data_IF_100400828494
#
_entry.id   IF_100400828494
#
_cell.length_a   1.000
_cell.length_b   1.000
_cell.length_c   1.000
_cell.angle_alpha   90.00
_cell.angle_beta   90.00
_cell.angle_gamma   90.00
#
_symmetry.space_group_name_H-M   'P 1'
#
loop_
_entity.id
_entity.type
_entity.pdbx_description
1 polymer ?
#
# COMPACT_ATOMS: atom_id res chain seq x y z
N UNK A 1 9.00 32.77 -1.98
CA UNK A 1 8.81 31.23 -1.38
C UNK A 1 10.01 29.92 -0.94
N UNK A 2 9.93 29.42 0.16
CA UNK A 2 10.85 28.70 0.52
C UNK A 2 11.19 27.04 -0.69
N UNK A 3 12.04 26.65 -0.19
CA UNK A 3 12.56 25.61 -0.83
C UNK A 3 12.04 23.75 -0.37
N UNK A 4 11.34 23.11 -1.09
CA UNK A 4 11.12 21.50 -0.20
C UNK A 4 12.79 21.05 -0.13
N UNK A 5 12.77 20.32 0.65
CA UNK A 5 14.19 19.53 0.83
C UNK A 5 14.15 18.37 -0.05
N UNK A 6 15.12 18.04 -0.48
CA UNK A 6 15.58 16.48 -1.31
C UNK A 6 14.98 15.29 -0.85
N UNK A 7 15.69 15.45 0.76
CA UNK A 7 15.52 14.20 1.59
C UNK A 7 14.04 14.05 2.17
N UNK A 8 12.73 14.82 1.74
CA UNK A 8 11.59 14.81 2.07
C UNK A 8 11.32 13.42 2.21
N UNK A 9 9.95 12.86 2.64
CA UNK A 9 9.67 11.62 2.16
C UNK A 9 8.76 11.57 1.07
N UNK A 10 8.15 10.61 1.00
CA UNK A 10 7.51 10.41 -0.38
C UNK A 10 6.18 11.42 0.04
N UNK A 11 5.55 10.15 1.07
CA UNK A 11 4.26 10.88 1.29
C UNK A 11 3.87 12.27 1.77
N UNK A 12 5.03 13.06 2.52
CA UNK A 12 5.76 14.06 2.72
C UNK A 12 5.56 14.96 1.33
N UNK A 13 6.23 14.65 -0.02
CA UNK A 13 6.20 15.30 -0.88
C UNK A 13 4.72 15.20 -1.73
N UNK A 14 3.76 14.14 -1.58
CA UNK A 14 3.06 13.86 -1.66
C UNK A 14 1.67 15.15 -1.36
N UNK A 15 2.09 15.04 0.21
CA UNK A 15 0.93 15.99 0.60
C UNK A 15 1.20 17.55 0.57
N UNK A 16 2.63 18.09 0.41
CA UNK A 16 3.18 19.45 0.00
C UNK A 16 2.43 19.62 -1.23
N UNK A 17 2.52 19.00 -2.72
CA UNK A 17 2.59 19.16 -3.43
C UNK A 17 0.35 19.42 -3.63
N UNK A 18 0.02 18.36 -3.18
CA UNK A 18 -1.31 18.63 -3.09
C UNK A 18 -1.79 19.74 -2.89
N UNK A 19 -1.26 20.29 -1.58
CA UNK A 19 -1.16 21.38 -0.57
C UNK A 19 -1.31 22.74 -1.45
N UNK A 20 0.07 22.85 -2.10
CA UNK A 20 0.27 23.79 -3.37
C UNK A 20 -0.64 24.16 -4.47
N UNK A 21 -1.04 22.91 -5.15
CA UNK A 21 -2.13 22.55 -6.02
C UNK A 21 -3.09 23.24 -5.55
N UNK A 22 -3.91 22.72 -4.02
CA UNK A 22 -5.27 23.56 -3.59
C UNK A 22 -5.15 25.37 -3.40
N UNK A 23 -3.85 25.60 -3.02
CA UNK A 23 -3.67 27.29 -3.02
C UNK A 23 -3.50 28.02 -4.01
N UNK A 24 -3.17 27.41 -5.10
CA UNK A 24 -2.76 27.48 -6.49
C UNK A 24 -4.70 27.37 -6.89
N UNK A 25 -5.27 26.63 -6.54
CA UNK A 25 -6.75 27.14 -7.40
C UNK A 25 -7.93 27.81 -6.58
N UNK A 26 -7.37 27.83 -5.18
CA UNK A 26 -8.32 28.70 -4.30
C UNK A 26 -7.63 30.20 -4.42
N UNK A 27 -6.46 30.81 -5.49
CA UNK A 27 -5.95 31.89 -5.23
C UNK A 27 -6.54 32.41 -7.09
N UNK A 28 -6.43 31.05 -7.95
CA UNK A 28 -7.01 31.50 -9.43
C UNK A 28 -8.55 31.62 -9.51
N UNK A 29 -9.44 30.93 -8.94
CA UNK A 29 -10.90 31.05 -8.71
C UNK A 29 -11.13 32.46 -8.38
N UNK A 30 -10.19 33.38 -8.06
CA UNK A 30 -10.90 34.79 -7.77
C UNK A 30 -10.20 35.58 -9.11
N UNK A 31 -10.97 36.52 -9.34
CA UNK A 31 -10.40 37.71 -10.19
C UNK A 31 -9.42 38.78 -9.92
N UNK A 32 -8.49 38.19 -10.20
CA UNK A 32 -7.14 38.84 -10.27
C UNK A 32 -5.80 38.39 -11.23
N UNK A 33 -4.66 38.98 -10.54
CA UNK A 33 -3.90 38.75 -11.37
C UNK A 33 -2.77 37.10 -11.69
N UNK A 34 -3.49 36.66 -10.56
CA UNK A 34 -3.01 34.91 -10.71
C UNK A 34 -4.07 34.13 -11.63
N UNK A 35 -5.33 34.08 -11.71
CA UNK A 35 -6.19 33.83 -12.36
C UNK A 35 -5.77 34.32 -13.87
N UNK A 36 -5.25 35.21 -14.30
CA UNK A 36 -4.85 35.16 -15.94
C UNK A 36 -3.53 35.55 -15.70
N UNK A 37 -2.37 34.83 -15.00
CA UNK A 37 -1.08 34.44 -15.51
C UNK A 37 -1.15 32.67 -15.94
N UNK A 38 -1.12 32.79 -17.04
CA UNK A 38 -0.96 31.60 -18.18
C UNK A 38 0.91 30.57 -17.70
N UNK A 39 1.53 31.72 -17.65
CA UNK A 39 2.95 31.16 -17.14
C UNK A 39 3.07 30.53 -15.85
N UNK A 40 2.34 31.00 -14.28
CA UNK A 40 1.91 30.06 -13.62
C UNK A 40 0.83 29.14 -13.68
N UNK A 41 -0.15 29.24 -14.52
CA UNK A 41 -1.01 28.12 -14.58
C UNK A 41 -0.28 27.03 -15.36
N UNK A 42 0.86 27.28 -16.50
CA UNK A 42 1.84 26.06 -16.91
C UNK A 42 2.43 25.55 -16.08
N UNK A 43 3.15 25.86 -14.81
CA UNK A 43 4.25 25.49 -13.79
C UNK A 43 3.39 25.00 -12.72
N UNK A 44 2.06 24.82 -12.76
CA UNK A 44 1.05 24.39 -11.53
C UNK A 44 0.25 23.29 -12.56
N UNK A 45 0.22 23.37 -13.88
CA UNK A 45 -0.53 21.94 -14.48
C UNK A 45 0.73 21.13 -14.08
N UNK A 46 2.23 21.06 -14.52
CA UNK A 46 2.94 20.33 -14.37
C UNK A 46 2.91 20.05 -12.83
N UNK A 47 2.82 20.64 -12.09
CA UNK A 47 3.14 20.31 -10.59
C UNK A 47 1.49 19.68 -10.01
N UNK A 48 0.72 20.31 -10.75
CA UNK A 48 -0.69 19.05 -10.78
C UNK A 48 -0.34 17.86 -11.06
N UNK A 49 0.18 17.81 -12.56
CA UNK A 49 -0.02 16.41 -12.88
C UNK A 49 1.29 15.32 -12.13
N UNK A 50 2.26 16.33 -12.38
CA UNK A 50 3.42 15.44 -10.92
C UNK A 50 2.98 14.81 -9.31
N UNK A 51 2.21 15.66 -8.87
CA UNK A 51 1.65 15.41 -7.84
C UNK A 51 0.17 13.91 -8.02
N UNK A 52 -0.41 14.37 -8.81
CA UNK A 52 -1.63 13.06 -9.42
C UNK A 52 -0.31 11.75 -9.77
N UNK A 53 0.87 11.84 -10.71
CA UNK A 53 1.52 10.63 -10.45
C UNK A 53 1.97 10.24 -9.34
N UNK A 54 2.33 10.49 -8.19
CA UNK A 54 3.03 10.14 -7.22
C UNK A 54 1.89 9.76 -6.57
N UNK A 55 0.69 10.18 -6.14
CA UNK A 55 -0.26 9.85 -5.43
C UNK A 55 -0.29 8.55 -6.21
N UNK A 56 -0.68 8.66 -7.28
CA UNK A 56 -0.62 7.10 -7.72
C UNK A 56 -0.38 6.09 -7.90
N UNK A 57 1.36 6.06 -7.59
CA UNK A 57 2.65 5.42 -7.86
C UNK A 57 2.23 5.11 -5.38
N UNK A 58 2.43 5.97 -4.91
CA UNK A 58 2.11 5.32 -3.46
C UNK A 58 0.94 4.56 -3.43
N UNK A 59 -0.18 4.90 -3.68
CA UNK A 59 -1.28 3.63 -3.91
C UNK A 59 -0.85 2.89 -4.57
N UNK A 60 -0.05 2.36 -5.51
CA UNK A 60 -0.10 1.05 -5.66
C UNK A 60 1.73 0.63 -5.14
N UNK A 61 2.44 1.16 -4.75
CA UNK A 61 2.88 0.57 -3.80
C UNK A 61 2.31 0.32 -2.40
N UNK A 62 1.34 0.81 -1.72
CA UNK A 62 0.74 0.05 -0.62
C UNK A 62 0.00 -0.55 -1.28
N UNK A 63 -0.50 -0.97 -2.18
CA UNK A 63 -1.06 -2.64 -2.12
C UNK A 63 -0.31 -3.72 -2.56
N UNK A 64 0.63 -3.45 -3.27
CA UNK A 64 2.05 -4.49 -3.61
C UNK A 64 2.31 -5.01 -2.11
N UNK A 65 2.42 -4.07 -0.82
CA UNK A 65 2.93 -4.10 0.61
C UNK A 65 1.56 -5.26 0.98
N UNK A 66 0.45 -4.56 0.59
CA UNK A 66 -0.68 -5.52 1.38
C UNK A 66 -1.00 -6.85 0.60
N UNK A 67 -0.91 -6.89 -0.31
CA UNK A 67 -0.53 -8.65 -1.29
C UNK A 67 0.46 -9.59 -0.56
N UNK A 68 1.52 -8.61 -0.51
CA UNK A 68 2.51 -9.19 0.34
C UNK A 68 2.18 -9.99 1.78
N UNK A 69 2.01 -8.85 2.28
CA UNK A 69 1.03 -9.29 3.63
C UNK A 69 0.03 -10.12 3.68
N UNK A 70 -1.10 -10.28 3.15
CA UNK A 70 -2.31 -11.26 3.14
C UNK A 70 -1.57 -12.64 2.65
N UNK A 71 -0.80 -12.72 1.55
CA UNK A 71 0.12 -13.58 1.50
C UNK A 71 0.79 -14.17 2.76
N UNK A 72 1.94 -13.75 3.31
CA UNK A 72 2.72 -14.09 3.94
C UNK A 72 1.72 -14.62 5.52
N UNK A 73 0.52 -14.38 5.92
CA UNK A 73 -0.26 -14.77 6.31
C UNK A 73 -1.20 -15.89 5.96
N UNK A 74 -1.59 -16.13 4.79
CA UNK A 74 -1.59 -17.31 4.91
C UNK A 74 -1.05 -18.43 4.58
N UNK A 75 0.21 -18.28 4.38
CA UNK A 75 1.51 -18.95 4.71
C UNK A 75 1.60 -19.70 6.33
N UNK A 76 1.40 -18.30 7.37
CA UNK A 76 1.79 -18.96 8.39
C UNK A 76 0.60 -19.87 8.91
N UNK A 77 -0.74 -19.46 8.28
CA UNK A 77 -1.78 -20.64 8.94
C UNK A 77 -1.80 -21.86 8.19
N UNK A 78 -1.05 -22.04 7.34
CA UNK A 78 -0.77 -23.64 6.68
C UNK A 78 0.20 -24.09 7.00
N UNK A 79 1.35 -23.30 7.53
CA UNK A 79 2.39 -23.54 7.97
C UNK A 79 1.84 -24.42 9.75
N UNK A 80 1.16 -23.59 10.68
CA UNK A 80 0.58 -23.55 11.51
C UNK A 80 -0.21 -24.93 11.91
N UNK A 81 -1.52 -24.75 10.66
CA UNK A 81 -2.18 -26.32 10.37
C UNK A 81 -1.50 -27.84 9.88
N UNK A 82 -0.06 -27.51 9.38
CA UNK A 82 0.23 -28.61 9.16
C UNK A 82 1.22 -29.04 10.82
N UNK A 83 1.57 -28.23 11.14
CA UNK A 83 2.42 -28.45 12.70
C UNK A 83 1.11 -29.12 13.74
N UNK A 84 0.47 -28.21 13.57
CA UNK A 84 -0.85 -28.39 14.51
C UNK A 84 -1.38 -30.44 14.50
N UNK A 85 -1.80 -30.93 12.93
CA UNK A 85 -1.90 -32.14 12.55
C UNK A 85 -0.88 -32.79 12.95
N UNK A 86 0.34 -32.35 12.77
CA UNK A 86 1.53 -33.50 13.05
C UNK A 86 1.67 -33.55 14.04
N UNK A 87 1.62 -32.61 15.29
CA UNK A 87 1.39 -33.29 16.71
C UNK A 87 0.45 -34.14 17.04
N UNK A 88 -1.01 -34.02 16.55
CA UNK A 88 -2.21 -35.13 16.87
C UNK A 88 -1.51 -36.28 16.25
N UNK A 89 -0.96 -36.58 15.44
CA UNK A 89 -0.58 -37.57 14.57
C UNK A 89 0.26 -38.80 15.22
N UNK A 90 1.42 -37.82 16.22
CA UNK A 90 2.37 -38.52 17.32
C UNK A 90 2.21 -38.43 18.36
N UNK A 91 0.74 -37.69 18.97
CA UNK A 91 0.28 -38.53 20.14
C UNK A 91 -0.39 -40.06 20.82
N UNK A 92 -0.41 -40.68 21.45
CA UNK A 92 -0.69 -41.71 21.90
C UNK A 92 -2.49 -42.57 22.31
N UNK A 93 -3.30 -41.15 21.72
CA UNK A 93 -4.45 -41.32 21.36
C UNK A 93 -4.93 -41.62 19.92
N UNK A 94 -5.50 -43.29 20.64
CA UNK A 94 -5.91 -43.61 18.75
C UNK A 94 -6.82 -42.96 17.75
N UNK A 95 -7.90 -42.53 18.59
CA UNK A 95 -8.95 -41.37 17.72
C UNK A 95 -8.62 -40.68 17.51
N UNK A 96 -7.62 -39.66 18.41
CA UNK A 96 -7.28 -38.61 17.82
C UNK A 96 -6.19 -38.35 16.70
N UNK A 97 -5.13 -39.31 16.85
CA UNK A 97 -4.28 -40.01 15.81
C UNK A 97 -5.07 -40.43 14.45
N UNK A 98 -6.20 -40.90 14.47
CA UNK A 98 -6.69 -41.48 13.11
C UNK A 98 -7.56 -40.08 12.72
N UNK A 99 -8.11 -39.66 13.22
CA UNK A 99 -8.29 -38.45 12.88
C UNK A 99 -7.69 -37.48 12.28
N UNK A 100 -6.43 -37.17 13.20
CA UNK A 100 -5.29 -36.29 12.41
C UNK A 100 -4.57 -36.82 11.16
N UNK A 101 -4.69 -38.20 11.05
CA UNK A 101 -3.75 -38.80 9.46
C UNK A 101 -4.93 -38.88 8.55
N UNK A 102 -6.16 -38.83 9.06
CA UNK A 102 -7.51 -38.41 7.84
C UNK A 102 -7.38 -36.82 7.37
N UNK A 103 -7.35 -35.94 8.18
CA UNK A 103 -6.30 -34.82 7.72
C UNK A 103 -5.10 -34.47 6.81
N UNK A 104 -4.01 -34.96 7.59
CA UNK A 104 -2.96 -35.67 7.19
C UNK A 104 -3.34 -35.75 5.37
N UNK A 105 -3.86 -36.41 5.33
CA UNK A 105 -3.73 -37.25 3.88
C UNK A 105 -4.42 -36.11 3.22
N UNK A 106 -5.58 -35.11 3.57
CA UNK A 106 -5.87 -34.09 2.80
C UNK A 106 -4.40 -32.92 2.67
N UNK A 107 -3.96 -32.40 4.06
CA UNK A 107 -3.09 -32.18 4.10
C UNK A 107 -1.55 -32.06 3.06
N UNK A 108 -1.64 -33.23 3.08
CA UNK A 108 0.18 -33.88 2.44
C UNK A 108 -0.16 -34.23 1.01
N UNK A 109 -1.20 -33.58 0.48
CA UNK A 109 -1.93 -33.80 -1.41
C UNK A 109 -1.62 -32.09 -1.76
N UNK A 110 -1.62 -31.07 -1.02
CA UNK A 110 -1.26 -29.45 -1.26
C UNK A 110 -0.41 -29.10 -0.77
N UNK A 111 -0.40 -29.26 1.31
CA UNK A 111 0.43 -28.29 1.79
C UNK A 111 2.13 -28.39 1.73
N UNK A 112 2.64 -29.28 1.08
CA UNK A 112 3.96 -29.40 1.40
C UNK A 112 4.60 -28.41 -0.13
N UNK A 113 3.96 -28.00 -1.26
CA UNK A 113 4.72 -27.37 -2.54
C UNK A 113 3.61 -25.74 -2.44
N UNK A 114 2.71 -25.64 -1.97
CA UNK A 114 1.97 -24.43 -1.88
C UNK A 114 2.77 -22.90 -2.03
N UNK A 115 3.52 -22.67 -1.01
CA UNK A 115 4.56 -21.82 -0.72
C UNK A 115 5.32 -21.42 -1.60
N UNK A 116 5.81 -22.73 -2.45
CA UNK A 116 6.55 -22.68 -3.69
C UNK A 116 5.95 -21.95 -5.27
N UNK A 117 4.55 -21.93 -5.02
CA UNK A 117 4.00 -22.01 -6.56
C UNK A 117 4.00 -20.37 -6.82
N UNK A 118 3.70 -19.86 -8.50
CA UNK A 118 3.01 -18.70 -8.47
C UNK A 118 1.44 -18.02 -7.78
N UNK A 119 1.42 -16.84 -7.49
CA UNK A 119 -0.16 -16.85 -6.64
C UNK A 119 -1.20 -17.10 -7.19
N UNK A 120 -1.18 -17.40 -8.19
CA UNK A 120 -2.41 -17.67 -8.89
C UNK A 120 -2.62 -19.80 -9.39
N UNK A 121 -1.74 -20.15 -8.98
CA UNK A 121 -1.58 -21.40 -8.75
C UNK A 121 -1.47 -22.10 -7.16
N UNK A 122 -1.02 -21.19 -6.60
CA UNK A 122 -0.93 -21.31 -4.82
C UNK A 122 -2.70 -21.16 -4.59
N UNK A 123 -2.94 -19.99 -5.26
CA UNK A 123 -4.83 -19.38 -4.58
C UNK A 123 -5.64 -20.74 -5.06
N UNK A 124 -5.36 -21.37 -6.33
CA UNK A 124 -6.44 -22.79 -6.59
C UNK A 124 -5.83 -23.70 -5.79
N UNK A 125 -4.81 -23.89 -5.62
CA UNK A 125 -4.66 -25.52 -4.61
C UNK A 125 -4.94 -25.05 -3.52
N UNK A 126 -5.13 -23.71 -2.63
CA UNK A 126 -5.86 -23.27 -1.53
C UNK A 126 -6.91 -23.77 -1.10
N UNK A 127 -7.87 -23.08 -2.80
CA UNK A 127 -9.39 -23.32 -2.88
C UNK A 127 -9.50 -25.06 -2.87
N UNK A 128 -8.74 -25.69 -3.65
CA UNK A 128 -9.12 -27.09 -3.69
C UNK A 128 -8.56 -27.66 -2.04
N UNK A 129 -7.92 -27.37 -1.73
CA UNK A 129 -7.62 -27.56 0.04
C UNK A 129 -8.55 -27.23 0.92
N UNK A 130 -9.29 -26.62 0.61
CA UNK A 130 -10.12 -25.81 1.45
C UNK A 130 -11.97 -26.34 1.23
N UNK A 131 -11.81 -26.94 -0.28
CA UNK A 131 -12.62 -27.97 -0.78
C UNK A 131 -12.97 -29.50 0.31
N UNK A 132 -12.01 -29.87 -0.27
CA UNK A 132 -11.86 -30.74 0.63
C UNK A 132 -11.77 -31.27 1.83
N UNK A 133 -11.39 -30.37 2.64
CA UNK A 133 -11.21 -30.44 4.41
C UNK A 133 -12.98 -30.16 4.31
N UNK A 134 -14.07 -28.97 3.60
CA UNK A 134 -14.96 -29.32 3.90
C UNK A 134 -15.99 -30.12 3.53
N UNK A 135 -15.41 -31.26 3.18
CA UNK A 135 -16.02 -32.76 2.46
C UNK A 135 -16.85 -32.64 3.96
N UNK A 136 -17.90 -33.80 4.12
CA UNK A 136 -19.01 -34.28 5.67
C UNK A 136 -18.19 -35.17 5.87
N UNK A 137 -17.09 -36.40 5.49
CA UNK A 137 -16.05 -37.31 5.74
C UNK A 137 -15.40 -37.04 6.75
N UNK A 138 -15.05 -35.36 6.83
CA UNK A 138 -13.90 -34.98 7.70
C UNK A 138 -14.66 -34.41 8.74
N UNK A 139 -15.59 -34.03 9.08
CA UNK A 139 -16.46 -32.95 10.14
C UNK A 139 -16.14 -33.58 11.19
N UNK A 140 -16.28 -34.66 11.71
CA UNK A 140 -16.06 -35.69 13.00
C UNK A 140 -14.70 -35.66 13.45
N UNK A 141 -13.83 -35.75 12.93
CA UNK A 141 -12.51 -35.45 12.48
C UNK A 141 -11.98 -33.80 13.02
N UNK A 142 -12.32 -33.18 12.09
CA UNK A 142 -11.95 -31.63 12.54
C UNK A 142 -13.10 -31.38 13.87
N UNK A 143 -14.26 -31.81 14.13
CA UNK A 143 -14.13 -31.45 15.57
C UNK A 143 -13.92 -32.52 16.70
N UNK A 144 -13.18 -33.15 16.67
CA UNK A 144 -12.45 -33.94 17.46
C UNK A 144 -10.73 -33.52 17.66
N UNK A 145 -10.29 -32.62 16.95
CA UNK A 145 -8.97 -32.09 17.19
C UNK A 145 -9.13 -30.67 17.44
N UNK A 146 -8.79 -30.02 18.87
CA UNK A 146 -8.60 -28.34 19.05
C UNK A 146 -8.09 -27.79 18.91
N UNK A 147 -8.31 -26.78 17.97
CA UNK A 147 -7.98 -25.75 17.36
C UNK A 147 -7.79 -26.10 15.55
N UNK A 148 -7.59 -27.06 14.92
CA UNK A 148 -8.35 -27.52 14.03
C UNK A 148 -8.87 -26.56 12.86
N UNK A 149 -10.48 -26.56 13.61
CA UNK A 149 -11.32 -25.90 12.88
C UNK A 149 -11.40 -24.90 12.49
N UNK A 150 -10.77 -24.05 13.90
CA UNK A 150 -10.25 -22.60 13.81
C UNK A 150 -8.95 -22.21 12.91
N UNK A 151 -8.01 -23.06 12.69
CA UNK A 151 -7.36 -22.66 11.95
C UNK A 151 -7.84 -22.53 10.17
N UNK A 152 -8.34 -24.22 9.90
CA UNK A 152 -9.09 -24.07 8.96
C UNK A 152 -9.98 -22.82 8.32
N UNK A 153 -11.15 -22.41 9.64
CA UNK A 153 -11.62 -21.59 9.37
C UNK A 153 -10.83 -20.28 9.21
N UNK A 154 -9.73 -20.09 10.16
CA UNK A 154 -8.45 -19.01 9.87
C UNK A 154 -7.93 -18.90 8.15
N UNK A 155 -7.67 -20.07 7.57
CA UNK A 155 -6.89 -19.74 6.60
C UNK A 155 -8.44 -19.77 5.40
N UNK A 156 -9.63 -19.91 5.25
CA UNK A 156 -10.02 -19.90 4.49
C UNK A 156 -10.63 -18.23 4.52
N UNK A 157 -10.86 -17.37 5.41
CA UNK A 157 -10.46 -16.07 5.95
C UNK A 157 -9.27 -15.41 5.46
N UNK A 158 -7.94 -15.77 5.18
CA UNK A 158 -6.59 -15.52 4.90
C UNK A 158 -6.53 -15.43 3.24
N UNK A 159 -7.31 -16.77 2.49
CA UNK A 159 -7.39 -16.63 1.36
C UNK A 159 -8.48 -15.70 0.77
N UNK A 160 -9.78 -15.57 1.24
CA UNK A 160 -10.37 -14.45 0.80
C UNK A 160 -10.07 -13.07 1.13
N UNK A 161 -9.04 -12.90 2.24
CA UNK A 161 -8.57 -11.75 2.51
C UNK A 161 -7.38 -11.05 0.99
N UNK A 162 -6.32 -12.71 0.82
CA UNK A 162 -5.83 -12.67 -0.27
C UNK A 162 -5.78 -12.27 -2.02
N UNK A 163 -7.22 -12.66 -2.15
CA UNK A 163 -8.35 -12.88 -3.40
C UNK A 163 -8.51 -10.89 -3.35
N UNK A 164 -8.64 -10.57 -1.93
CA UNK A 164 -9.31 -9.22 -2.52
C UNK A 164 -7.80 -8.47 -2.91
N UNK A 165 -6.61 -8.50 -2.15
CA UNK A 165 -5.51 -7.90 -2.35
C UNK A 165 -5.15 -7.79 -3.46
N UNK A 166 -5.34 -9.18 -3.88
CA UNK A 166 -4.61 -9.70 -5.47
C UNK A 166 -5.67 -8.69 -6.33
N UNK A 167 -6.76 -9.00 -6.39
CA UNK A 167 -7.97 -8.35 -7.12
C UNK A 167 -7.39 -6.79 -7.65
N UNK A 168 -7.09 -5.96 -6.15
CA UNK A 168 -6.66 -4.59 -5.78
C UNK A 168 -5.13 -4.20 -6.71
N UNK A 169 -4.21 -5.24 -6.54
CA UNK A 169 -3.39 -5.33 -7.27
C UNK A 169 -3.18 -5.34 -8.25
N UNK A 170 -3.71 -6.48 -9.13
CA UNK A 170 -4.17 -6.71 -10.64
C UNK A 170 -4.66 -5.20 -11.28
N UNK A 171 -5.76 -4.57 -10.38
CA UNK A 171 -6.20 -3.18 -11.13
C UNK A 171 -5.34 -1.99 -10.50
N UNK A 172 -4.01 -2.06 -9.97
CA UNK A 172 -2.89 -1.00 -9.45
C UNK A 172 -2.20 -1.38 -10.78
N UNK A 173 -2.20 -2.56 -11.33
CA UNK A 173 -0.67 -2.98 -12.19
C UNK A 173 -1.24 -2.43 -13.78
N UNK A 174 -2.98 -2.67 -13.95
CA UNK A 174 -3.04 -1.65 -15.26
C UNK A 174 -3.02 -0.63 -15.36
N UNK A 175 -3.08 0.35 -14.26
CA UNK A 175 -3.00 1.41 -14.16
C UNK A 175 -0.81 1.78 -14.39
N UNK A 176 -1.36 2.37 -15.83
CA UNK A 176 0.43 2.83 -16.21
C UNK A 176 0.56 4.22 -15.31
N UNK A 177 2.07 3.83 -14.80
CA UNK A 177 2.54 4.81 -13.77
C UNK A 177 4.09 4.65 -12.97
N UNK A 178 4.90 5.51 -12.90
CA UNK A 178 6.09 5.14 -12.69
C UNK A 178 6.20 4.70 -11.22
N UNK A 179 7.49 4.63 -10.40
CA UNK A 179 7.83 4.20 -9.65
C UNK A 179 7.29 5.86 -8.53
N UNK A 180 6.93 6.16 -7.15
CA UNK A 180 6.69 6.92 -6.54
C UNK A 180 8.70 7.51 -6.15
N UNK A 181 9.23 6.90 -6.02
CA UNK A 181 10.38 7.59 -6.21
C UNK A 181 10.75 7.76 -7.61
N UNK A 182 10.64 7.48 -8.23
CA UNK A 182 11.10 8.25 -9.92
C UNK A 182 10.72 9.53 -10.54
N UNK A 183 9.14 9.62 -9.62
CA UNK A 183 8.07 11.08 -9.78
C UNK A 183 8.70 11.78 -8.61
N UNK A 184 9.36 11.44 -7.66
CA UNK A 184 9.69 12.41 -6.24
C UNK A 184 10.80 13.69 -6.70
N UNK A 185 11.46 13.32 -7.87
CA UNK A 185 12.29 13.85 -8.42
C UNK A 185 11.97 14.93 -9.33
N UNK A 186 11.28 15.09 -10.13
CA UNK A 186 10.92 15.74 -10.76
C UNK A 186 9.93 16.63 -10.62
N UNK A 187 8.98 16.14 -9.67
CA UNK A 187 8.14 17.00 -8.83
C UNK A 187 8.39 18.03 -7.56
N UNK A 188 9.81 17.62 -7.37
CA UNK A 188 11.13 18.38 -6.38
C UNK A 188 11.15 19.61 -7.32
N UNK A 189 11.68 19.29 -8.28
CA UNK A 189 11.96 20.41 -9.23
C UNK A 189 11.19 21.36 -9.67
N UNK A 190 10.14 20.92 -10.60
CA UNK A 190 9.11 21.35 -10.79
C UNK A 190 8.60 22.58 -9.78
N UNK A 191 8.90 22.17 -8.42
CA UNK A 191 8.45 23.17 -7.16
C UNK A 191 9.16 23.86 -6.97
N UNK A 192 10.89 23.65 -6.84
CA UNK A 192 12.23 24.46 -6.33
C UNK A 192 12.50 25.47 -7.62
N UNK A 193 12.81 24.89 -8.49
CA UNK A 193 13.53 25.50 -9.34
C UNK A 193 12.29 25.99 -10.50
N UNK A 194 10.81 26.16 -10.82
CA UNK A 194 10.12 26.90 -11.09
C UNK A 194 9.71 27.73 -10.15
N UNK A 195 8.54 26.91 -9.43
CA UNK A 195 7.39 27.73 -9.05
C UNK A 195 7.92 28.47 -8.14
N UNK A 196 9.01 28.16 -6.96
CA UNK A 196 9.13 28.94 -5.88
C UNK A 196 10.38 30.28 -6.39
N UNK A 197 11.37 30.01 -7.76
CA UNK A 197 11.86 31.37 -7.89
C UNK A 197 10.58 32.17 -8.69
N UNK A 198 9.68 31.59 -9.36
CA UNK A 198 8.54 32.82 -9.80
C UNK A 198 8.06 33.54 -9.15
N UNK A 199 7.37 32.35 -7.90
CA UNK A 199 6.21 33.00 -7.09
C UNK A 199 7.15 34.04 -6.20
N UNK A 200 8.78 34.25 -6.13
CA UNK A 200 9.14 35.04 -5.21
C UNK A 200 9.70 36.31 -6.39
N UNK A 201 9.67 35.88 -7.64
CA UNK A 201 9.84 37.08 -8.19
C UNK A 201 8.60 37.68 -8.77
N UNK A 202 7.12 37.14 -8.44
CA UNK A 202 6.53 37.93 -8.65
C UNK A 202 5.83 38.59 -7.17
N UNK A 203 5.75 37.91 -6.11
CA UNK A 203 5.80 38.37 -5.29
C UNK A 203 6.43 39.91 -4.73
N UNK A 204 7.45 39.80 -5.34
CA UNK A 204 7.88 40.98 -5.22
C UNK A 204 7.47 42.24 -5.71
N UNK A 205 6.59 42.55 -6.37
CA UNK A 205 5.53 43.46 -7.22
C UNK A 205 4.12 43.46 -7.03
N UNK A 206 3.56 41.88 -6.73
CA UNK A 206 2.40 41.92 -6.32
C UNK A 206 1.87 41.21 -4.96
N UNK A 207 0.84 42.02 -4.01
CA UNK A 207 0.15 41.59 -2.87
C UNK A 207 -0.48 40.18 -3.33
N UNK A 208 -0.93 39.71 -4.26
CA UNK A 208 -1.57 38.27 -4.75
C UNK A 208 -0.48 37.56 -4.39
N UNK A 209 0.89 37.33 -5.34
CA UNK A 209 1.54 36.64 -5.74
C UNK A 209 2.42 36.44 -3.99
N UNK A 210 2.76 37.26 -3.11
CA UNK A 210 3.02 37.54 -2.23
C UNK A 210 2.13 36.61 -0.85
N UNK A 211 1.15 36.97 -0.74
CA UNK A 211 0.09 36.36 -0.02
C UNK A 211 0.35 34.93 -0.39
N UNK A 212 -0.03 34.34 -1.68
CA UNK A 212 0.30 32.59 -1.95
C UNK A 212 1.53 32.15 -1.79
N UNK A 213 2.71 33.21 -1.92
CA UNK A 213 4.05 32.88 -1.73
C UNK A 213 4.63 32.34 -0.20
N UNK A 214 3.48 33.25 1.07
CA UNK A 214 3.20 32.98 2.56
C UNK A 214 2.63 32.18 3.10
N UNK A 215 1.50 31.64 1.86
CA UNK A 215 0.58 29.93 2.41
C UNK A 215 1.53 29.35 1.83
N UNK A 216 1.85 29.07 0.75
CA UNK A 216 3.04 28.28 0.34
C UNK A 216 4.41 28.05 1.63
N UNK A 217 4.74 28.88 1.52
CA UNK A 217 5.81 28.60 3.00
C UNK A 217 5.75 27.65 4.12
N UNK A 218 4.58 28.12 4.85
CA UNK A 218 3.69 27.31 6.00
C UNK A 218 3.55 25.68 5.39
N UNK A 219 3.12 25.57 4.27
CA UNK A 219 3.16 24.12 3.91
C UNK A 219 4.41 23.45 3.34
N UNK A 220 5.09 24.34 2.84
CA UNK A 220 6.86 23.83 2.69
C UNK A 220 7.64 23.53 4.17
N UNK A 221 7.25 24.17 5.05
CA UNK A 221 7.71 24.40 6.28
C UNK A 221 7.61 23.08 7.04
N UNK A 222 5.89 22.54 7.59
CA UNK A 222 5.16 21.81 7.71
C UNK A 222 5.87 20.53 7.10
N UNK A 223 5.55 20.52 5.51
CA UNK A 223 6.67 18.97 4.78
C UNK A 223 8.12 19.01 5.49
N UNK A 224 8.82 20.04 5.48
CA UNK A 224 10.38 20.55 5.66
C UNK A 224 10.80 19.91 7.09
N UNK A 225 9.58 19.99 8.21
CA UNK A 225 9.58 19.45 8.95
C UNK A 225 9.87 17.69 9.92
N UNK A 226 9.27 17.11 8.62
CA UNK A 226 9.39 15.92 9.05
C UNK A 226 10.72 15.08 8.74
N UNK A 227 11.51 16.06 8.22
CA UNK A 227 13.27 15.45 7.64
C UNK A 227 14.12 16.03 8.93
N UNK A 228 13.47 16.86 9.80
CA UNK A 228 14.38 17.12 11.28
C UNK A 228 13.80 16.55 12.20
N UNK A 229 12.66 15.68 12.48
CA UNK A 229 12.41 14.88 13.22
C UNK A 229 13.20 13.65 12.94
N UNK A 230 13.01 12.84 11.69
CA UNK A 230 13.59 11.96 11.16
C UNK A 230 15.11 11.51 11.46
N UNK A 231 15.88 12.91 11.30
CA UNK A 231 17.65 13.36 11.39
C UNK A 231 17.22 13.14 13.23
N UNK A 232 16.59 13.29 13.68
CA UNK A 232 16.58 13.41 15.54
C UNK A 232 16.61 11.96 16.31
N UNK A 233 15.91 10.83 15.23
CA UNK A 233 15.70 9.44 15.58
C UNK A 233 13.94 9.85 16.27
N UNK A 234 13.50 10.57 16.14
CA UNK A 234 11.92 10.43 16.24
C UNK A 234 11.38 10.49 15.26
N UNK A 235 10.42 8.97 15.72
CA UNK A 235 9.81 7.93 15.03
C UNK A 235 8.14 8.65 15.17
#
# INVERSE_FOLDING_TARGET
MKRVKVDIRITDADTVSDALVRLYKDAAAKEGAIAKDAALAAIMGEVERLSADITTAIKKDKVSTSLEAADAKRDEIIRQLGTLLAGYGAIPLADKKAAADSLLAVYNKYGKSIAAETYARESSLFESMLEDFAAESLADAIALLDGVGDLIGGLRSAQDDFNKANDSATAALTAKGESAYSVKKPLLAAINEKLAPYITAMGAVSAEYADLGARADVEIAKANASVARKQRGES
#
